data_IF_353948579221
#
_entry.id   IF_353948579221
#
_cell.length_a   1.000
_cell.length_b   1.000
_cell.length_c   1.000
_cell.angle_alpha   90.00
_cell.angle_beta   90.00
_cell.angle_gamma   90.00
#
_symmetry.space_group_name_H-M   'P 1'
#
loop_
_entity.id
_entity.type
_entity.pdbx_description
1 polymer ?
#
# COMPACT_ATOMS: atom_id res chain seq x y z
N UNK A 1 7.87 -1.48 1.06
CA UNK A 1 6.75 -1.15 -0.12
C UNK A 1 5.80 -1.91 -0.91
N UNK A 2 6.88 -3.01 -1.78
CA UNK A 2 6.81 -3.69 -2.46
C UNK A 2 7.22 -3.77 -3.93
N UNK A 3 6.89 -4.40 -5.16
CA UNK A 3 7.13 -4.57 -5.97
C UNK A 3 6.27 -3.91 -7.39
N UNK A 4 6.89 -3.62 -8.25
CA UNK A 4 6.04 -3.21 -9.53
C UNK A 4 6.39 -4.18 -10.96
N UNK A 5 5.47 -4.81 -11.10
CA UNK A 5 5.48 -5.81 -12.80
C UNK A 5 5.11 -5.07 -13.79
N UNK A 6 5.85 -4.56 -14.93
CA UNK A 6 5.60 -3.94 -16.00
C UNK A 6 5.35 -4.85 -17.04
N UNK A 7 4.47 -5.38 -18.00
CA UNK A 7 4.29 -5.47 -19.29
C UNK A 7 4.75 -4.51 -20.33
N UNK A 8 5.83 -4.54 -21.54
CA UNK A 8 6.21 -3.68 -22.50
C UNK A 8 5.72 -4.17 -23.32
N UNK A 9 5.06 -2.86 -24.18
CA UNK A 9 4.62 -3.15 -25.50
C UNK A 9 5.92 -3.30 -26.98
N UNK A 10 6.67 -4.24 -26.89
CA UNK A 10 7.38 -4.28 -27.56
C UNK A 10 7.57 -4.83 -28.89
N UNK A 11 6.15 -5.03 -29.32
CA UNK A 11 5.87 -5.55 -30.35
C UNK A 11 4.58 -4.33 -30.97
N UNK A 12 4.73 -3.43 -30.88
CA UNK A 12 3.53 -2.13 -30.75
C UNK A 12 4.93 -1.00 -31.04
N UNK A 13 5.96 -0.85 -29.77
CA UNK A 13 7.19 0.61 -29.35
C UNK A 13 8.40 -0.15 -29.43
N UNK A 14 8.92 -0.99 -30.40
CA UNK A 14 10.00 -1.68 -30.06
C UNK A 14 11.08 -0.99 -29.57
N UNK A 15 11.08 0.41 -30.22
CA UNK A 15 12.45 1.13 -29.74
C UNK A 15 12.26 1.79 -27.76
N UNK A 16 11.01 2.47 -27.85
CA UNK A 16 10.79 2.86 -25.93
C UNK A 16 10.60 1.48 -25.01
N UNK A 17 9.76 0.52 -25.50
CA UNK A 17 10.30 -0.83 -24.59
C UNK A 17 11.98 -1.77 -24.58
N UNK A 18 12.34 -1.25 -25.18
CA UNK A 18 14.13 -1.66 -25.40
C UNK A 18 14.70 -0.76 -24.48
N UNK A 19 14.54 0.45 -24.93
CA UNK A 19 14.65 1.32 -23.86
C UNK A 19 15.23 1.38 -22.52
N UNK A 20 13.51 1.06 -22.13
CA UNK A 20 12.74 1.03 -20.98
C UNK A 20 13.80 0.01 -20.09
N UNK A 21 13.74 -1.27 -21.12
CA UNK A 21 14.28 -2.48 -20.51
C UNK A 21 15.94 -2.56 -20.29
N UNK A 22 16.47 -1.69 -21.08
CA UNK A 22 18.09 -1.59 -20.78
C UNK A 22 18.04 -0.74 -19.75
N UNK A 23 17.28 0.07 -19.84
CA UNK A 23 17.23 1.00 -18.33
C UNK A 23 17.19 0.18 -16.70
N UNK A 24 16.23 -1.00 -17.04
CA UNK A 24 15.79 -1.92 -16.15
C UNK A 24 17.24 -2.02 -15.94
N UNK A 25 17.61 -3.05 -16.45
CA UNK A 25 18.62 -4.03 -16.18
C UNK A 25 20.07 -3.29 -16.54
N UNK A 26 20.71 -2.43 -16.78
CA UNK A 26 22.08 -1.66 -16.42
C UNK A 26 22.49 -2.05 -17.36
N UNK A 27 22.29 -2.87 -18.21
CA UNK A 27 23.60 -3.66 -19.29
C UNK A 27 24.28 -2.66 -19.87
N UNK A 28 23.34 -1.40 -20.56
CA UNK A 28 24.48 -0.64 -22.02
C UNK A 28 25.27 0.41 -20.64
N UNK A 29 25.67 0.15 -19.70
CA UNK A 29 26.64 0.78 -19.15
C UNK A 29 26.84 2.03 -18.72
N UNK A 30 27.60 3.11 -19.50
CA UNK A 30 27.64 4.74 -18.49
C UNK A 30 26.81 5.13 -19.62
N UNK A 31 25.86 6.16 -19.55
CA UNK A 31 25.44 7.26 -20.57
C UNK A 31 26.57 8.17 -21.06
N UNK A 32 27.06 8.41 -22.19
CA UNK A 32 28.03 9.25 -22.85
C UNK A 32 27.31 10.90 -22.19
N UNK A 33 26.26 11.42 -22.49
CA UNK A 33 25.78 12.71 -21.87
C UNK A 33 25.95 12.98 -20.66
N UNK A 34 25.61 12.30 -19.74
CA UNK A 34 25.66 12.23 -18.10
C UNK A 34 26.23 11.60 -17.50
N UNK A 35 27.09 11.11 -18.00
CA UNK A 35 28.33 10.31 -17.61
C UNK A 35 27.74 9.27 -16.25
N UNK A 36 27.23 8.76 -16.35
CA UNK A 36 26.07 8.26 -15.39
C UNK A 36 25.61 6.96 -15.79
N UNK A 37 25.59 5.85 -14.95
CA UNK A 37 25.00 4.79 -15.56
C UNK A 37 23.64 4.82 -16.04
N UNK A 38 23.53 3.76 -16.97
CA UNK A 38 22.37 4.24 -17.84
C UNK A 38 21.06 2.65 -17.28
N UNK A 39 21.17 3.29 -16.04
CA UNK A 39 19.61 2.31 -15.24
C UNK A 39 19.17 2.63 -14.23
N UNK A 40 18.07 2.75 -13.57
CA UNK A 40 17.18 2.90 -13.24
C UNK A 40 16.95 2.76 -11.35
N UNK A 41 18.39 2.14 -11.19
CA UNK A 41 18.86 1.40 -9.73
C UNK A 41 19.15 2.61 -8.92
N UNK A 42 18.13 3.11 -7.87
CA UNK A 42 18.61 4.29 -6.78
C UNK A 42 17.91 5.21 -7.20
N UNK A 43 16.99 5.41 -8.94
CA UNK A 43 16.45 6.32 -9.24
C UNK A 43 15.09 6.81 -8.51
N UNK A 44 15.25 8.13 -8.12
CA UNK A 44 13.82 8.14 -7.51
C UNK A 44 12.46 8.80 -8.14
N UNK A 45 11.31 8.50 -7.61
CA UNK A 45 10.06 8.99 -7.68
C UNK A 45 10.05 10.66 -7.75
N UNK A 46 10.56 11.44 -8.47
CA UNK A 46 10.74 12.50 -8.18
C UNK A 46 9.37 14.18 -8.30
N UNK A 47 8.53 13.39 -9.28
CA UNK A 47 7.69 14.43 -9.23
C UNK A 47 6.16 13.05 -8.85
N UNK A 48 5.15 13.53 -8.08
CA UNK A 48 3.79 12.89 -7.95
C UNK A 48 2.59 14.05 -7.79
N UNK A 49 1.93 13.52 -8.50
CA UNK A 49 0.48 14.26 -8.77
C UNK A 49 -0.76 13.15 -8.24
N UNK A 50 -1.64 13.42 -7.38
CA UNK A 50 -2.39 12.38 -6.82
C UNK A 50 -3.29 12.41 -7.84
N UNK A 51 -4.22 11.16 -8.10
CA UNK A 51 -5.60 10.76 -9.25
C UNK A 51 -5.15 11.83 -10.33
N UNK A 52 -3.78 11.60 -10.43
CA UNK A 52 -3.14 11.74 -12.21
C UNK A 52 -1.88 10.80 -12.48
N UNK A 53 -0.55 11.11 -12.38
CA UNK A 53 0.25 10.08 -12.11
C UNK A 53 1.73 9.68 -11.32
N UNK A 54 2.55 9.17 -11.19
CA UNK A 54 3.48 9.39 -10.83
C UNK A 54 4.92 9.36 -11.64
N UNK A 55 5.78 9.99 -11.39
CA UNK A 55 7.11 10.66 -12.72
C UNK A 55 8.21 10.43 -12.26
N UNK A 56 9.13 9.55 -12.54
CA UNK A 56 10.70 8.59 -12.17
C UNK A 56 11.45 8.92 -13.62
N UNK A 57 12.46 8.35 -13.51
CA UNK A 57 13.44 8.17 -14.85
C UNK A 57 15.01 9.24 -14.47
N UNK A 58 14.71 9.95 -14.27
CA UNK A 58 15.85 11.15 -13.83
C UNK A 58 17.00 10.53 -13.00
N UNK A 59 17.54 9.66 -13.48
CA UNK A 59 18.72 9.23 -12.98
C UNK A 59 20.10 9.84 -12.97
N UNK A 60 20.01 10.90 -13.34
CA UNK A 60 21.18 11.93 -13.40
C UNK A 60 21.54 13.28 -12.34
N UNK A 61 20.16 13.73 -12.57
CA UNK A 61 19.59 15.22 -11.49
C UNK A 61 18.75 15.02 -10.73
N UNK A 62 17.77 13.60 -10.83
CA UNK A 62 16.86 12.77 -10.18
C UNK A 62 15.74 14.12 -9.55
N UNK A 63 15.90 14.96 -10.52
CA UNK A 63 14.53 16.33 -10.06
C UNK A 63 13.90 16.83 -11.62
N UNK A 64 13.73 15.94 -12.81
CA UNK A 64 12.92 15.87 -13.59
C UNK A 64 13.89 16.73 -14.86
N UNK A 65 14.94 17.29 -14.80
CA UNK A 65 16.02 18.24 -15.83
C UNK A 65 16.56 16.73 -16.30
N UNK A 66 17.52 15.74 -15.94
CA UNK A 66 18.35 15.31 -16.33
C UNK A 66 17.57 14.09 -17.06
N UNK A 67 18.65 12.96 -16.97
CA UNK A 67 18.16 11.08 -17.72
C UNK A 67 18.74 11.66 -19.32
N UNK A 68 18.93 10.60 -19.75
CA UNK A 68 19.26 10.41 -21.24
C UNK A 68 18.58 8.99 -21.66
N UNK A 69 18.53 8.50 -22.93
CA UNK A 69 18.13 7.18 -23.10
C UNK A 69 19.23 6.46 -24.09
N UNK A 70 18.94 5.17 -24.10
CA UNK A 70 20.19 4.46 -24.46
C UNK A 70 20.82 4.44 -26.33
N UNK A 71 19.75 5.52 -26.71
CA UNK A 71 20.20 5.44 -27.89
C UNK A 71 20.84 7.38 -28.29
N UNK A 72 21.33 7.48 -27.07
CA UNK A 72 21.34 9.15 -26.69
C UNK A 72 20.85 10.06 -25.85
N UNK A 73 20.66 11.26 -26.30
CA UNK A 73 20.57 12.31 -24.96
C UNK A 73 18.41 12.17 -25.05
N UNK A 74 18.29 12.17 -26.41
CA UNK A 74 16.90 12.11 -26.49
C UNK A 74 16.50 10.66 -27.55
N UNK A 75 15.75 10.68 -27.69
CA UNK A 75 14.99 9.78 -29.03
C UNK A 75 13.73 10.11 -29.38
N UNK A 76 12.95 10.03 -30.83
CA UNK A 76 12.12 10.35 -31.46
C UNK A 76 10.80 9.75 -30.74
N UNK A 77 9.22 10.11 -30.74
CA UNK A 77 7.71 9.75 -30.68
C UNK A 77 7.87 8.50 -31.72
N UNK A 78 7.64 7.33 -31.22
CA UNK A 78 7.95 6.06 -31.96
C UNK A 78 6.39 5.92 -32.56
N UNK A 79 5.37 6.24 -31.70
CA UNK A 79 4.30 5.83 -32.17
C UNK A 79 3.09 6.33 -31.19
N UNK A 80 1.96 6.84 -31.53
CA UNK A 80 0.81 6.88 -30.27
C UNK A 80 -0.15 6.07 -30.53
N UNK A 81 -0.13 5.14 -30.91
CA UNK A 81 -0.47 4.01 -30.97
C UNK A 81 -1.78 3.44 -29.87
N UNK A 82 -1.73 3.54 -28.53
CA UNK A 82 -2.32 3.30 -27.15
C UNK A 82 -2.64 4.54 -26.59
N UNK A 83 -4.19 4.46 -26.66
CA UNK A 83 -4.96 5.76 -25.76
C UNK A 83 -4.56 5.91 -24.15
N UNK A 84 -4.07 6.85 -23.67
CA UNK A 84 -4.44 6.87 -21.75
C UNK A 84 -5.95 6.44 -21.28
N UNK A 85 -6.02 5.55 -21.70
CA UNK A 85 -7.29 5.31 -21.36
C UNK A 85 -8.13 4.93 -19.95
N UNK A 86 -6.44 4.09 -19.48
CA UNK A 86 -7.09 3.59 -18.08
C UNK A 86 -6.37 3.88 -17.00
N UNK A 87 -5.93 3.29 -15.63
CA UNK A 87 -4.93 3.64 -14.29
C UNK A 87 -3.74 2.53 -15.11
N UNK A 88 -2.44 2.62 -14.90
CA UNK A 88 -1.65 1.74 -15.21
C UNK A 88 -0.57 1.87 -16.01
N UNK A 89 -0.57 2.85 -16.96
CA UNK A 89 -0.30 2.59 -18.27
C UNK A 89 0.94 3.68 -17.70
N UNK A 90 2.23 3.08 -18.52
CA UNK A 90 3.55 3.11 -18.07
C UNK A 90 3.50 3.58 -19.48
N UNK A 91 3.87 5.45 -19.16
CA UNK A 91 4.39 6.66 -20.81
C UNK A 91 5.38 7.43 -20.76
N UNK A 92 6.23 7.96 -21.71
CA UNK A 92 7.21 8.42 -21.67
C UNK A 92 6.70 9.88 -21.16
N UNK A 93 7.95 10.53 -20.73
CA UNK A 93 8.19 11.90 -19.76
C UNK A 93 8.75 13.04 -21.29
N UNK A 94 8.32 13.67 -21.52
CA UNK A 94 9.10 14.32 -22.92
C UNK A 94 9.05 16.00 -22.50
N UNK A 95 9.44 16.66 -23.12
CA UNK A 95 9.52 18.11 -23.62
C UNK A 95 9.30 18.61 -24.68
N UNK A 96 8.24 18.04 -24.77
CA UNK A 96 7.75 18.26 -26.84
C UNK A 96 8.38 16.95 -27.50
N UNK A 97 7.44 17.69 -28.87
CA UNK A 97 7.92 16.28 -29.63
C UNK A 97 9.12 15.49 -29.92
N UNK A 98 9.38 14.00 -30.24
CA UNK A 98 10.65 14.04 -29.88
C UNK A 98 11.71 14.02 -29.48
N UNK A 99 11.42 14.26 -27.73
CA UNK A 99 12.03 14.38 -26.76
C UNK A 99 12.31 13.48 -25.79
N UNK A 100 12.13 12.25 -25.99
CA UNK A 100 11.70 11.12 -24.90
C UNK A 100 13.25 10.60 -24.80
N UNK A 101 13.92 10.52 -23.51
CA UNK A 101 15.11 10.34 -22.61
C UNK A 101 14.75 8.98 -22.10
N UNK A 102 15.52 9.33 -20.72
CA UNK A 102 15.19 7.92 -19.50
C UNK A 102 13.43 8.27 -18.83
N UNK A 103 13.12 9.68 -18.57
CA UNK A 103 12.19 10.07 -17.51
C UNK A 103 10.61 9.53 -18.37
N UNK A 104 9.92 8.20 -17.26
CA UNK A 104 8.77 8.20 -17.63
C UNK A 104 7.87 8.20 -16.21
N UNK A 105 6.51 8.10 -16.87
CA UNK A 105 5.31 8.52 -15.30
C UNK A 105 4.39 6.98 -15.63
N UNK A 106 3.63 6.73 -14.54
CA UNK A 106 2.84 5.65 -14.65
C UNK A 106 1.18 6.19 -14.05
N UNK A 107 -0.22 6.45 -15.18
CA UNK A 107 -0.82 6.79 -14.77
C UNK A 107 -1.82 6.15 -13.81
N UNK A 108 -2.39 7.21 -12.63
CA UNK A 108 -3.24 6.43 -11.65
C UNK A 108 -5.05 6.52 -12.14
N UNK A 109 -5.14 6.70 -12.81
CA UNK A 109 -6.36 7.54 -13.64
C UNK A 109 -6.27 7.57 -14.91
N UNK A 110 -7.60 7.55 -16.08
CA UNK A 110 -7.49 7.68 -17.26
C UNK A 110 -6.74 9.15 -17.39
N UNK A 111 -5.76 9.20 -18.23
CA UNK A 111 -5.24 10.99 -19.08
C UNK A 111 -5.46 11.45 -20.62
N UNK A 112 -6.40 11.34 -20.75
CA UNK A 112 -6.64 11.81 -22.15
C UNK A 112 -5.96 12.50 -22.57
N UNK A 113 -5.72 13.54 -22.24
CA UNK A 113 -5.75 14.63 -22.34
C UNK A 113 -3.59 14.55 -22.77
N UNK A 114 -3.20 13.50 -22.62
CA UNK A 114 -2.03 13.29 -22.71
C UNK A 114 -1.88 12.61 -24.03
N UNK A 115 -3.01 11.74 -24.97
CA UNK A 115 -3.14 10.99 -26.18
C UNK A 115 -2.59 12.22 -27.48
N UNK A 116 -1.25 11.43 -28.24
CA UNK A 116 -0.83 11.96 -29.43
C UNK A 116 0.68 13.17 -28.69
N UNK A 117 0.79 12.68 -27.55
CA UNK A 117 1.70 13.97 -26.54
C UNK A 117 2.67 12.85 -26.26
N UNK A 118 2.67 11.81 -25.58
CA UNK A 118 3.11 11.08 -24.96
C UNK A 118 3.26 9.47 -25.42
N UNK A 119 4.20 9.01 -25.60
CA UNK A 119 4.31 7.60 -26.15
C UNK A 119 4.07 6.36 -25.06
N UNK A 120 2.28 6.30 -24.83
CA UNK A 120 2.57 4.79 -24.28
C UNK A 120 3.16 3.72 -24.18
N UNK A 121 3.89 2.46 -23.45
CA UNK A 121 4.64 1.50 -24.38
C UNK A 121 4.54 0.65 -23.15
N UNK A 122 3.83 0.37 -21.87
CA UNK A 122 3.81 -0.68 -21.29
C UNK A 122 2.74 -0.52 -20.52
N UNK A 123 2.66 -1.33 -19.39
CA UNK A 123 1.36 -1.41 -18.22
C UNK A 123 1.73 -2.61 -17.04
N UNK A 124 0.94 -1.55 -15.40
CA UNK A 124 1.19 -2.91 -14.81
C UNK A 124 0.44 -3.78 -14.87
N UNK A 125 1.58 -5.09 -14.62
CA UNK A 125 0.30 -6.48 -14.32
C UNK A 125 0.69 -6.96 -12.84
N UNK A 126 1.25 -6.32 -12.60
CA UNK A 126 1.51 -6.72 -10.73
C UNK A 126 1.93 -5.63 -10.28
N UNK A 127 1.35 -5.09 -8.81
CA UNK A 127 2.14 -4.48 -8.57
C UNK A 127 0.99 -2.84 -8.16
N UNK A 128 0.06 -2.74 -8.87
CA UNK A 128 -1.01 -1.80 -8.87
C UNK A 128 -1.17 -0.89 -7.40
N UNK A 129 -1.53 -1.76 -6.37
CA UNK A 129 -1.45 -1.20 -5.06
C UNK A 129 -0.41 -0.71 -4.64
N UNK A 130 1.07 -0.91 -4.79
CA UNK A 130 2.86 -0.38 -4.54
C UNK A 130 2.63 1.30 -5.22
N UNK A 131 1.87 1.35 -6.94
CA UNK A 131 1.48 2.25 -7.59
C UNK A 131 0.75 3.52 -6.24
N UNK A 132 -0.68 2.90 -6.22
CA UNK A 132 -1.29 3.18 -5.05
C UNK A 132 -0.91 3.97 -3.85
N UNK A 133 0.40 3.44 -2.75
CA UNK A 133 1.08 3.80 -2.28
C UNK A 133 2.00 5.40 -2.22
N UNK A 134 2.43 4.67 -3.65
CA UNK A 134 3.23 6.06 -4.08
C UNK A 134 2.58 7.35 -4.23
N UNK A 135 1.14 7.11 -4.72
CA UNK A 135 0.37 8.09 -5.08
C UNK A 135 -0.21 9.01 -4.15
N UNK A 136 -0.27 8.37 -2.64
CA UNK A 136 -1.05 8.66 -1.84
C UNK A 136 0.23 9.22 -0.85
N UNK A 137 1.80 9.48 -1.20
CA UNK A 137 2.58 9.99 -0.29
C UNK A 137 2.71 11.20 -0.02
N UNK A 138 2.89 12.28 0.92
CA UNK A 138 2.66 13.44 1.06
C UNK A 138 3.61 14.00 0.50
N UNK A 139 3.72 14.96 -0.21
CA UNK A 139 4.12 16.05 -1.30
C UNK A 139 4.23 17.78 -1.21
N UNK A 140 5.34 18.20 -1.39
CA UNK A 140 5.48 19.47 -1.07
C UNK A 140 5.33 20.22 -2.27
N UNK A 141 4.39 20.53 -3.14
CA UNK A 141 4.07 20.65 -4.09
C UNK A 141 3.87 19.57 -4.90
N UNK A 142 4.79 18.79 -5.79
CA UNK A 142 4.85 17.69 -6.90
C UNK A 142 5.93 16.81 -6.31
N UNK A 143 7.00 17.59 -5.34
CA UNK A 143 7.73 16.27 -4.63
C UNK A 143 7.45 15.74 -3.84
N UNK A 144 7.97 14.26 -3.34
CA UNK A 144 7.55 14.04 -2.26
C UNK A 144 7.83 14.20 -1.15
N UNK A 145 7.81 14.20 -0.22
CA UNK A 145 8.34 14.59 1.18
C UNK A 145 9.16 13.53 2.08
N UNK A 146 9.08 12.06 1.00
CA UNK A 146 9.75 11.46 1.43
C UNK A 146 10.55 10.79 0.53
N UNK A 147 11.83 9.91 0.63
CA UNK A 147 12.39 10.01 -0.60
C UNK A 147 11.41 8.67 -0.91
N UNK A 148 10.78 8.69 -2.07
CA UNK A 148 10.83 7.25 -2.68
C UNK A 148 11.74 6.76 -4.30
N UNK A 149 11.93 5.82 -3.91
CA UNK A 149 13.47 5.13 -4.93
C UNK A 149 12.86 3.83 -5.53
N UNK A 150 13.48 3.56 -7.03
CA UNK A 150 13.45 2.48 -7.33
C UNK A 150 14.60 1.71 -6.64
N UNK A 151 14.39 0.90 -5.29
CA UNK A 151 15.47 0.39 -4.89
C UNK A 151 16.31 -0.68 -5.38
N UNK A 152 15.95 -1.61 -6.04
CA UNK A 152 15.90 -2.56 -7.31
C UNK A 152 15.42 -2.50 -8.48
N UNK A 153 15.89 -3.13 -9.53
CA UNK A 153 15.23 -3.51 -11.34
C UNK A 153 15.91 -4.11 -11.63
N UNK A 154 15.30 -4.58 -12.54
CA UNK A 154 15.62 -5.63 -13.70
C UNK A 154 14.31 -6.11 -14.56
N UNK A 155 14.63 -7.38 -15.23
CA UNK A 155 13.59 -8.15 -16.66
C UNK A 155 13.65 -9.13 -15.45
N UNK A 156 12.62 -9.70 -15.61
CA UNK A 156 11.77 -11.11 -15.50
C UNK A 156 11.91 -12.27 -17.09
N UNK A 157 12.74 -12.80 -16.66
CA UNK A 157 12.37 -14.29 -17.76
C UNK A 157 11.11 -14.73 -17.63
N UNK A 158 10.71 -15.74 -18.95
CA UNK A 158 9.91 -16.24 -18.85
C UNK A 158 10.45 -17.79 -18.13
N UNK A 159 9.39 -18.19 -17.02
CA UNK A 159 9.72 -19.09 -15.61
C UNK A 159 9.93 -18.54 -14.83
N UNK A 160 10.74 -17.18 -14.57
CA UNK A 160 11.24 -16.67 -13.43
C UNK A 160 10.14 -16.23 -12.38
N UNK A 161 10.09 -16.41 -11.12
CA UNK A 161 8.87 -15.67 -9.98
C UNK A 161 8.66 -14.60 -10.14
N UNK A 162 7.49 -14.49 -10.11
CA UNK A 162 7.24 -12.77 -9.86
C UNK A 162 8.09 -12.03 -9.17
N UNK A 163 8.26 -12.50 -7.95
CA UNK A 163 9.19 -12.07 -6.74
C UNK A 163 8.03 -10.69 -6.01
N UNK A 164 6.75 -10.86 -6.33
CA UNK A 164 5.45 -10.34 -5.81
C UNK A 164 5.38 -10.39 -3.94
N UNK A 165 5.53 -11.42 -3.94
CA UNK A 165 5.89 -11.62 -1.94
C UNK A 165 6.27 -10.94 -1.15
N UNK A 166 6.21 -10.90 -0.18
CA UNK A 166 7.07 -9.62 0.93
C UNK A 166 8.29 -10.09 1.36
N UNK A 167 9.18 -9.53 0.94
CA UNK A 167 10.55 -9.68 1.44
C UNK A 167 11.27 -9.42 2.49
N UNK A 168 10.03 -9.62 3.47
CA UNK A 168 10.49 -9.38 5.27
C UNK A 168 11.08 -10.16 6.08
N UNK A 169 11.68 -11.32 5.30
CA UNK A 169 11.84 -12.65 6.26
C UNK A 169 11.01 -13.16 6.62
N UNK A 170 9.75 -12.95 7.02
CA UNK A 170 8.34 -13.69 7.27
C UNK A 170 8.12 -14.81 6.58
N UNK A 171 8.45 -15.46 5.68
CA UNK A 171 7.52 -16.20 4.94
C UNK A 171 6.48 -16.32 4.46
N UNK A 172 5.96 -15.28 4.41
CA UNK A 172 4.79 -15.06 3.67
C UNK A 172 4.67 -14.92 2.24
N UNK A 173 3.76 -16.19 1.94
CA UNK A 173 4.18 -16.36 0.57
C UNK A 173 2.60 -16.01 -0.48
N UNK A 174 1.92 -14.96 0.04
CA UNK A 174 1.42 -14.32 -0.75
C UNK A 174 1.61 -12.93 -0.89
N UNK A 175 0.59 -12.40 -2.44
CA UNK A 175 1.33 -10.95 -2.81
C UNK A 175 0.56 -9.86 -1.55
N UNK A 176 1.81 -8.98 -1.85
CA UNK A 176 1.01 -7.54 -0.83
C UNK A 176 -0.61 -7.26 -0.98
N UNK A 177 -1.31 -7.28 -2.01
CA UNK A 177 -2.66 -6.71 -2.61
C UNK A 177 -3.40 -8.10 -3.55
N UNK A 178 -4.50 -8.66 -2.52
CA UNK A 178 -5.12 -9.45 -3.55
C UNK A 178 -5.13 -9.77 -4.64
N UNK A 179 -5.70 -8.35 -5.66
CA UNK A 179 -5.37 -8.83 -6.29
C UNK A 179 -4.42 -9.19 -7.46
N UNK A 180 -3.58 -8.92 -6.84
CA UNK A 180 -1.92 -10.25 -7.59
C UNK A 180 -1.80 -11.13 -7.39
N UNK A 181 -3.18 -11.92 -6.50
CA UNK A 181 -2.77 -13.26 -6.28
C UNK A 181 -3.67 -13.80 -7.26
N UNK A 182 -3.31 -15.77 -7.45
CA UNK A 182 -3.90 -16.26 -8.62
C UNK A 182 -5.01 -17.00 -8.07
N UNK A 183 -5.12 -16.39 -6.87
CA UNK A 183 -6.50 -17.06 -6.20
C UNK A 183 -7.80 -16.15 -6.41
N UNK A 184 -9.02 -16.55 -7.14
CA UNK A 184 -10.04 -16.18 -7.22
C UNK A 184 -10.66 -15.59 -6.03
N UNK A 185 -10.84 -14.22 -5.94
CA UNK A 185 -11.49 -13.73 -4.57
C UNK A 185 -13.08 -14.15 -3.94
N UNK A 186 -13.43 -15.10 -5.02
CA UNK A 186 -14.74 -15.93 -5.15
C UNK A 186 -14.33 -17.17 -3.96
N UNK A 187 -13.62 -17.49 -4.58
CA UNK A 187 -13.05 -18.75 -3.51
C UNK A 187 -12.92 -18.22 -2.23
N UNK A 188 -13.74 -18.39 -1.09
CA UNK A 188 -14.09 -17.50 0.72
C UNK A 188 -12.87 -18.45 0.95
N UNK A 189 -13.11 -19.94 0.91
CA UNK A 189 -12.64 -20.81 1.68
C UNK A 189 -10.95 -20.71 0.96
N UNK A 190 -10.36 -20.28 0.21
CA UNK A 190 -8.85 -19.77 0.02
C UNK A 190 -9.11 -19.01 0.21
N UNK A 191 -9.72 -17.68 0.37
CA UNK A 191 -9.36 -16.53 0.94
C UNK A 191 -9.42 -16.72 2.50
N UNK A 192 -9.94 -17.41 3.25
CA UNK A 192 -9.96 -17.14 4.71
C UNK A 192 -8.80 -18.12 4.97
N UNK A 193 -8.05 -19.11 4.01
CA UNK A 193 -6.35 -19.57 4.60
C UNK A 193 -5.55 -18.54 4.54
N UNK A 194 -5.66 -17.77 3.27
CA UNK A 194 -4.75 -16.43 3.41
C UNK A 194 -4.63 -15.61 4.27
N UNK A 195 -6.09 -15.30 4.87
CA UNK A 195 -6.31 -14.21 5.95
C UNK A 195 -5.75 -15.34 6.75
N UNK A 196 -6.11 -16.21 6.95
CA UNK A 196 -5.63 -17.05 8.82
C UNK A 196 -4.10 -17.33 8.75
N UNK A 197 -3.45 -17.54 7.54
CA UNK A 197 -2.03 -17.57 7.43
C UNK A 197 -1.72 -16.20 7.69
N UNK A 198 -1.49 -15.47 7.07
CA UNK A 198 -0.74 -14.30 7.26
C UNK A 198 -1.46 -13.61 8.45
N UNK A 199 -2.52 -13.70 8.71
CA UNK A 199 -2.71 -13.36 10.27
C UNK A 199 -1.83 -14.30 11.62
N UNK A 200 -1.68 -15.35 11.82
CA UNK A 200 -1.05 -16.10 12.47
C UNK A 200 1.01 -15.63 11.84
N UNK A 201 0.99 -14.96 10.82
CA UNK A 201 2.64 -14.40 10.92
C UNK A 201 2.44 -13.12 11.33
N UNK A 202 1.21 -12.73 11.38
CA UNK A 202 0.94 -11.15 12.64
C UNK A 202 0.71 -12.03 13.94
N UNK A 203 0.48 -12.80 14.14
CA UNK A 203 0.89 -13.44 15.67
C UNK A 203 2.08 -13.73 16.25
N UNK A 204 2.93 -14.37 15.17
CA UNK A 204 4.32 -14.28 15.71
C UNK A 204 5.14 -12.74 15.91
N UNK A 205 4.39 -11.73 15.18
CA UNK A 205 5.35 -10.80 14.92
C UNK A 205 4.86 -10.04 16.10
N UNK A 206 3.60 -10.52 16.50
CA UNK A 206 2.88 -9.39 17.94
C UNK A 206 3.68 -10.16 19.35
N UNK A 207 3.66 -11.59 19.25
CA UNK A 207 4.28 -12.58 20.63
C UNK A 207 6.05 -11.75 20.61
N UNK A 208 6.63 -11.70 19.43
CA UNK A 208 7.85 -11.07 19.09
C UNK A 208 7.75 -9.54 19.76
N UNK A 209 7.04 -8.90 20.34
CA UNK A 209 7.16 -7.48 20.70
C UNK A 209 7.14 -6.43 19.70
N UNK A 210 6.79 -7.00 17.97
CA UNK A 210 7.32 -6.21 16.96
C UNK A 210 5.80 -5.74 16.09
N UNK A 211 5.25 -5.08 16.98
CA UNK A 211 3.89 -4.29 17.05
C UNK A 211 3.30 -4.03 15.38
N UNK A 212 4.41 -3.21 15.15
CA UNK A 212 4.56 -2.55 13.54
C UNK A 212 4.55 -3.77 12.95
N UNK A 213 5.20 -4.77 12.60
CA UNK A 213 5.12 -5.55 11.30
C UNK A 213 3.74 -6.78 11.55
N UNK A 214 3.89 -6.92 13.03
CA UNK A 214 2.50 -7.65 13.60
C UNK A 214 0.86 -6.95 13.08
N UNK A 215 0.99 -5.49 13.16
CA UNK A 215 -0.28 -4.73 12.27
C UNK A 215 -0.44 -4.80 11.14
N UNK A 216 0.68 -4.34 10.49
CA UNK A 216 1.19 -4.67 9.00
C UNK A 216 0.29 -5.80 8.21
N UNK A 217 1.21 -7.25 8.91
CA UNK A 217 0.21 -8.52 8.00
C UNK A 217 -1.34 -8.58 9.25
N UNK A 218 -1.85 -8.29 10.04
CA UNK A 218 -3.09 -8.11 10.25
C UNK A 218 -3.59 -7.55 9.15
N UNK A 219 -3.30 -6.40 8.74
CA UNK A 219 -4.04 -5.51 7.94
C UNK A 219 -4.08 -6.29 6.28
N UNK A 220 -2.58 -6.59 6.25
CA UNK A 220 -2.76 -7.54 4.84
C UNK A 220 -3.87 -8.57 4.61
N UNK A 221 -4.38 -9.29 6.02
CA UNK A 221 -4.81 -10.07 6.40
C UNK A 221 -6.58 -9.47 5.87
N UNK A 222 -6.47 -8.64 6.51
CA UNK A 222 -8.02 -7.60 6.03
C UNK A 222 -7.72 -7.24 4.77
N UNK A 223 -6.84 -7.09 4.27
CA UNK A 223 -7.19 -6.80 2.57
C UNK A 223 -7.80 -7.82 1.90
N UNK A 224 -7.47 -8.87 1.90
CA UNK A 224 -7.62 -10.06 1.39
C UNK A 224 -9.06 -10.33 1.57
N UNK A 225 -9.38 -10.45 2.76
CA UNK A 225 -11.04 -10.29 3.60
C UNK A 225 -11.76 -9.46 2.80
N UNK A 226 -11.33 -8.34 2.91
CA UNK A 226 -12.37 -6.68 2.40
C UNK A 226 -12.44 -6.78 0.28
N UNK A 227 -11.04 -7.38 0.16
CA UNK A 227 -11.59 -7.94 -1.56
C UNK A 227 -12.46 -8.97 -2.07
N UNK A 228 -12.71 -9.93 -0.91
CA UNK A 228 -13.41 -11.41 -1.28
C UNK A 228 -14.61 -11.10 -0.58
N UNK A 229 -14.99 -10.01 0.25
CA UNK A 229 -16.14 -9.62 0.79
C UNK A 229 -17.04 -9.03 -0.07
N UNK A 230 -16.41 -8.16 -1.30
CA UNK A 230 -16.58 -7.07 -1.87
C UNK A 230 -17.85 -7.94 -3.36
N UNK A 231 -16.96 -9.12 -3.65
CA UNK A 231 -17.73 -9.77 -4.72
C UNK A 231 -18.39 -11.08 -3.88
N UNK A 232 -18.12 -11.90 -2.49
CA UNK A 232 -18.45 -13.21 -2.27
C UNK A 232 -20.23 -12.66 -2.26
N UNK A 233 -20.69 -13.86 -2.38
CA UNK A 233 -22.33 -14.21 -1.69
C UNK A 233 -23.02 -13.90 -0.68
N UNK A 234 -23.97 -13.65 -0.14
CA UNK A 234 -24.10 -13.18 1.57
C UNK A 234 -24.19 -14.35 2.28
N UNK A 235 -24.06 -15.38 1.66
CA UNK A 235 -23.93 -17.01 2.65
C UNK A 235 -22.42 -16.80 2.97
N UNK A 236 -21.69 -16.86 2.34
CA UNK A 236 -19.97 -16.70 2.87
C UNK A 236 -19.41 -15.73 3.78
N UNK A 237 -20.16 -14.60 4.00
CA UNK A 237 -19.62 -12.69 4.22
C UNK A 237 -19.50 -13.40 5.76
N UNK A 238 -20.01 -14.33 6.42
CA UNK A 238 -19.89 -14.80 7.65
C UNK A 238 -18.72 -15.22 8.40
N UNK A 239 -18.27 -16.02 7.19
CA UNK A 239 -16.51 -16.66 7.65
C UNK A 239 -15.73 -15.90 7.42
N UNK A 240 -15.79 -14.60 6.17
CA UNK A 240 -15.07 -13.29 6.15
C UNK A 240 -14.94 -12.80 7.09
N UNK A 241 -16.45 -12.16 8.20
CA UNK A 241 -16.17 -11.32 9.34
C UNK A 241 -15.59 -12.30 10.32
N UNK A 242 -15.65 -13.46 10.22
CA UNK A 242 -15.14 -14.21 11.72
C UNK A 242 -13.47 -14.02 11.69
N UNK A 243 -12.82 -13.61 10.78
CA UNK A 243 -11.17 -13.60 10.65
C UNK A 243 -11.37 -11.95 10.48
N UNK A 244 -12.01 -11.17 10.02
CA UNK A 244 -11.43 -9.56 10.00
C UNK A 244 -12.45 -9.12 11.32
N UNK A 245 -13.04 -9.67 12.36
CA UNK A 245 -13.33 -8.97 13.63
C UNK A 245 -12.12 -9.48 14.24
N UNK A 246 -10.87 -10.50 14.09
CA UNK A 246 -10.34 -11.24 15.11
C UNK A 246 -9.26 -10.28 14.65
N UNK A 247 -8.94 -10.04 13.05
CA UNK A 247 -7.35 -9.16 13.07
C UNK A 247 -7.90 -7.71 12.91
N UNK A 248 -9.00 -7.02 13.00
CA UNK A 248 -9.12 -5.58 13.35
C UNK A 248 -8.69 -5.39 14.90
N UNK A 249 -9.44 -6.72 15.59
CA UNK A 249 -8.78 -6.23 17.14
C UNK A 249 -7.82 -6.50 17.40
N UNK A 250 -7.30 -7.61 16.57
CA UNK A 250 -5.55 -6.87 16.89
C UNK A 250 -4.72 -5.95 16.28
N UNK A 251 -5.00 -5.51 15.51
CA UNK A 251 -4.87 -3.82 14.91
C UNK A 251 -4.96 -3.50 16.12
N UNK A 252 -6.39 -3.07 16.50
CA UNK A 252 -6.50 -2.01 17.46
C UNK A 252 -5.14 -2.29 18.88
N UNK A 253 -4.95 -3.57 19.32
CA UNK A 253 -4.32 -3.63 20.58
C UNK A 253 -3.02 -3.71 19.77
N UNK A 254 -2.10 -3.57 18.74
CA UNK A 254 -1.16 -3.00 18.20
C UNK A 254 -0.56 -1.35 18.53
N UNK A 255 -1.84 -0.75 17.96
CA UNK A 255 -1.75 0.58 18.22
C UNK A 255 -1.86 1.07 19.39
N UNK A 256 -2.87 0.33 20.55
CA UNK A 256 -2.27 0.72 21.79
C UNK A 256 -1.66 0.82 22.62
N UNK A 257 -0.15 -0.18 21.66
CA UNK A 257 0.79 -0.65 22.21
C UNK A 257 2.21 0.05 21.34
N UNK A 258 1.38 0.97 20.79
CA UNK A 258 2.31 1.77 19.66
C UNK A 258 1.73 3.39 20.01
N UNK A 259 1.00 3.48 21.29
CA UNK A 259 0.46 4.80 21.48
C UNK A 259 -0.18 5.43 20.46
N UNK A 260 -0.59 5.19 19.37
CA UNK A 260 -2.20 5.51 18.31
C UNK A 260 -3.21 5.42 18.95
N UNK A 261 -3.35 6.10 19.76
CA UNK A 261 -4.80 6.67 20.36
C UNK A 261 -5.88 6.49 19.43
N UNK A 262 -5.79 7.40 18.01
CA UNK A 262 -6.73 7.52 17.20
C UNK A 262 -6.90 6.42 16.62
N UNK A 263 -5.73 5.69 16.01
CA UNK A 263 -5.95 4.97 15.70
C UNK A 263 -6.50 3.54 15.89
N UNK A 264 -6.12 3.16 17.25
CA UNK A 264 -6.89 2.09 18.21
C UNK A 264 -8.39 2.59 18.30
N UNK A 265 -8.83 3.75 18.61
CA UNK A 265 -10.21 3.90 18.80
C UNK A 265 -10.89 3.62 17.29
N UNK A 266 -10.34 4.25 15.91
CA UNK A 266 -11.15 3.56 14.67
C UNK A 266 -11.09 2.05 14.99
N UNK A 267 -9.68 1.57 14.67
CA UNK A 267 -9.76 0.10 14.81
C UNK A 267 -11.00 -0.82 15.82
N UNK A 268 -11.09 -0.14 17.14
CA UNK A 268 -12.04 -0.72 18.10
C UNK A 268 -13.52 -0.53 17.30
N UNK A 269 -13.89 1.04 16.71
CA UNK A 269 -14.84 0.82 16.65
C UNK A 269 -15.32 0.15 14.88
N UNK A 270 -14.66 -0.24 13.75
CA UNK A 270 -14.84 -1.24 12.71
C UNK A 270 -15.05 -2.08 13.35
N UNK A 271 -14.17 -3.13 15.04
CA UNK A 271 -15.07 -4.30 15.49
C UNK A 271 -16.14 -4.28 16.11
N UNK A 272 -16.37 -3.08 16.23
CA UNK A 272 -17.88 -2.95 17.17
C UNK A 272 -19.45 -2.69 16.09
N UNK A 273 -18.98 -2.49 14.65
CA UNK A 273 -19.75 -2.75 13.45
C UNK A 273 -20.07 -3.46 13.23
N UNK A 274 -18.74 -4.89 13.29
CA UNK A 274 -19.18 -6.31 12.59
C UNK A 274 -19.61 -6.95 13.95
N UNK A 275 -19.70 -6.63 15.17
CA UNK A 275 -19.59 -7.23 16.59
C UNK A 275 -20.28 -6.05 17.95
N UNK A 276 -21.05 -5.43 17.74
CA UNK A 276 -21.55 -4.49 18.44
C UNK A 276 -21.55 -4.69 20.29
N UNK A 277 -21.58 -5.68 20.97
CA UNK A 277 -21.50 -6.59 21.90
C UNK A 277 -19.92 -6.71 22.00
N UNK A 278 -18.92 -6.38 21.23
CA UNK A 278 -17.72 -7.10 21.71
C UNK A 278 -16.61 -6.40 22.59
N UNK A 279 -16.99 -7.05 24.09
CA UNK A 279 -16.07 -6.36 25.31
C UNK A 279 -14.65 -5.94 25.08
N UNK A 280 -14.26 -6.65 24.30
CA UNK A 280 -12.76 -6.37 24.32
C UNK A 280 -12.27 -5.13 23.32
N UNK A 281 -13.59 -5.34 22.25
CA UNK A 281 -13.18 -3.82 21.63
C UNK A 281 -13.95 -2.72 22.13
N UNK A 282 -14.62 -2.53 23.18
CA UNK A 282 -15.12 -1.71 24.34
C UNK A 282 -14.22 -1.34 25.23
N UNK A 283 -13.40 -2.03 25.49
CA UNK A 283 -12.64 -1.83 26.64
C UNK A 283 -11.20 -1.19 25.84
N UNK A 284 -10.65 -1.65 24.46
CA UNK A 284 -9.38 -1.35 24.07
C UNK A 284 -9.79 -0.36 23.70
N UNK A 285 -11.23 0.21 23.03
CA UNK A 285 -12.00 1.80 22.49
C UNK A 285 -11.45 2.86 23.65
N UNK A 286 -12.00 2.50 24.99
CA UNK A 286 -11.97 2.86 26.36
C UNK A 286 -10.53 3.31 26.44
N UNK A 287 -9.78 2.55 26.27
CA UNK A 287 -8.20 2.90 26.45
C UNK A 287 -7.53 3.62 25.54
N UNK A 288 -8.37 3.90 24.07
CA UNK A 288 -7.71 4.77 23.04
C UNK A 288 -8.50 5.85 23.99
N UNK A 289 -9.35 6.17 24.08
CA UNK A 289 -10.04 7.64 24.42
C UNK A 289 -9.33 8.45 26.02
N UNK A 290 -8.86 7.63 26.94
CA UNK A 290 -8.10 7.92 27.70
C UNK A 290 -6.84 8.09 27.18
N UNK A 291 -6.29 7.77 26.26
CA UNK A 291 -4.87 8.04 25.75
C UNK A 291 -5.01 9.27 25.06
N UNK A 292 -6.36 9.89 24.37
CA UNK A 292 -6.74 11.21 23.80
C UNK A 292 -7.39 12.00 24.69
N UNK A 293 -7.51 11.49 26.04
CA UNK A 293 -8.33 12.07 27.50
C UNK A 293 -9.41 12.72 27.62
N UNK A 294 -10.01 12.31 26.45
CA UNK A 294 -11.87 11.54 26.46
C UNK A 294 -12.45 11.10 27.50
N UNK A 295 -12.41 11.06 28.75
CA UNK A 295 -12.79 10.33 29.88
C UNK A 295 -14.02 10.28 29.88
N UNK A 296 -14.95 11.00 28.88
CA UNK A 296 -16.48 10.57 29.20
C UNK A 296 -16.88 9.47 27.78
N UNK A 297 -16.22 9.64 26.83
CA UNK A 297 -16.19 8.26 25.70
C UNK A 297 -16.05 7.05 26.41
N UNK A 298 -14.80 7.32 27.64
CA UNK A 298 -14.15 6.13 27.92
C UNK A 298 -15.05 5.49 28.93
N UNK A 299 -15.46 5.84 29.72
CA UNK A 299 -16.34 5.74 30.31
C UNK A 299 -17.84 5.00 30.20
N UNK A 300 -18.17 5.51 29.25
CA UNK A 300 -19.25 5.31 27.77
C UNK A 300 -18.90 3.89 27.61
N UNK A 301 -17.91 3.87 26.90
CA UNK A 301 -17.91 2.36 26.37
C UNK A 301 -17.01 1.10 27.61
N UNK A 302 -16.67 1.96 28.71
CA UNK A 302 -16.77 0.74 29.65
C UNK A 302 -18.26 0.33 30.26
N UNK A 303 -19.14 1.36 30.65
CA UNK A 303 -20.46 1.11 31.14
C UNK A 303 -20.86 -0.09 30.07
N UNK A 304 -20.91 0.13 28.59
CA UNK A 304 -22.00 -0.72 27.67
C UNK A 304 -20.92 -1.92 27.92
N UNK A 305 -19.76 -1.99 28.04
CA UNK A 305 -18.66 -2.88 28.29
C UNK A 305 -19.30 -3.96 29.74
N UNK A 306 -19.12 -3.15 30.72
CA UNK A 306 -20.06 -3.59 32.04
C UNK A 306 -21.72 -4.28 31.83
N UNK A 307 -22.18 -3.19 31.25
CA UNK A 307 -23.40 -4.28 30.99
C UNK A 307 -23.38 -5.51 30.35
N UNK A 308 -22.43 -5.97 29.65
CA UNK A 308 -22.80 -7.06 28.56
C UNK A 308 -21.58 -7.91 29.48
N UNK A 309 -20.68 -7.85 30.36
CA UNK A 309 -20.00 -8.72 31.24
C UNK A 309 -19.63 -7.89 32.53
N UNK A 310 -21.15 -8.01 33.19
CA UNK A 310 -20.81 -7.38 34.78
C UNK A 310 -19.52 -8.21 35.75
N UNK A 311 -19.63 -9.42 35.74
CA UNK A 311 -18.25 -10.18 35.97
C UNK A 311 -16.60 -9.82 35.68
N UNK A 312 -16.17 -9.24 34.84
CA UNK A 312 -15.20 -8.66 34.28
C UNK A 312 -14.85 -7.96 35.54
N UNK A 313 -13.47 -8.47 36.31
CA UNK A 313 -12.80 -7.35 37.03
C UNK A 313 -12.25 -6.44 36.50
N UNK A 314 -11.26 -6.66 35.12
CA UNK A 314 -10.78 -5.69 34.61
C UNK A 314 -11.45 -4.55 34.47
N UNK A 315 -12.95 -4.71 33.63
CA UNK A 315 -13.46 -3.37 33.38
C UNK A 315 -14.22 -2.99 34.16
N UNK A 316 -14.60 -3.27 35.37
CA UNK A 316 -15.05 -3.03 36.83
C UNK A 316 -13.28 -2.01 37.35
N UNK A 317 -12.18 -2.66 37.44
CA UNK A 317 -11.47 -1.91 38.22
C UNK A 317 -10.85 -0.15 37.13
N UNK A 318 -11.17 -0.62 35.61
CA UNK A 318 -10.81 1.03 34.89
C UNK A 318 -11.63 1.38 35.39
N UNK A 319 -13.53 1.22 35.37
CA UNK A 319 -14.62 2.06 35.30
C UNK A 319 -14.71 2.81 36.87
N UNK A 320 -14.27 2.31 37.63
CA UNK A 320 -14.17 3.05 38.82
C UNK A 320 -12.76 3.98 38.92
N UNK A 321 -10.96 3.64 37.88
CA UNK A 321 -10.31 4.37 38.08
C UNK A 321 -11.07 5.59 36.93
N UNK A 322 -11.28 5.72 35.79
CA UNK A 322 -12.12 7.04 35.26
C UNK A 322 -13.31 7.43 35.96
N UNK A 323 -14.14 6.68 37.17
CA UNK A 323 -14.55 7.80 37.55
C UNK A 323 -14.09 8.62 38.50
N UNK A 324 -12.78 8.31 39.34
CA UNK A 324 -12.12 9.13 40.33
C UNK A 324 -11.24 10.25 39.31
N UNK A 325 -10.54 9.94 37.93
CA UNK A 325 -10.16 10.75 37.33
C UNK A 325 -11.14 12.18 36.95
N UNK A 326 -12.40 12.01 35.99
CA UNK A 326 -13.28 13.01 35.70
C UNK A 326 -13.59 13.65 36.92
N UNK A 327 -14.01 12.93 38.52
CA UNK A 327 -14.43 13.88 39.65
C UNK A 327 -13.24 14.91 39.77
N UNK A 328 -11.74 13.97 39.95
CA UNK A 328 -10.78 15.29 40.15
C UNK A 328 -10.71 15.57 39.42
N UNK A 329 -11.33 16.03 37.74
CA UNK A 329 -10.52 17.35 37.02
C UNK A 329 -11.79 17.99 37.40
N UNK A 330 -13.11 18.07 38.06
CA UNK A 330 -14.16 18.97 38.07
C UNK A 330 -14.33 19.59 39.02
N UNK A 331 -13.22 19.05 40.13
CA UNK A 331 -13.06 19.52 41.91
C UNK A 331 -11.24 20.71 41.59
N UNK A 332 -10.63 20.79 40.14
CA UNK A 332 -9.79 21.86 40.07
C UNK A 332 -10.61 23.01 39.22
#
# INVERSE_FOLDING_TARGET
>A
VGRIVFELFADIVPKTAENFRALCTGEKGTGPTTGKPLHYKGCPFHRIIKEFMVQGGDFSNQNGTGGESIYGEKFEDENFHYQHDKPGLLSMANAGPGTNGSQFFITTVPTPHLDGKHVVFGQVIKGMGVVKILENVEVKGENPAKLCIIAECGELKEGDDWGITPQDGSGDAHPDFPEDSDIDLKDVDKIVAVAEDTKNIGNTFFKSQNWAMAAKKYSKSLRYVEASEAVAEEADKPKLKTVALTCVLNIGACKLKLSDWQGAIESCSEALKIDPANTKALYRRAQGWQGIKDLDQALADLKKAHEIAPEDKAIQTETLKIKQKIKAQKEK
#
